data_IF_899825736094
#
_entry.id   IF_899825736094
#
_cell.length_a   1.000
_cell.length_b   1.000
_cell.length_c   1.000
_cell.angle_alpha   90.00
_cell.angle_beta   90.00
_cell.angle_gamma   90.00
#
_symmetry.space_group_name_H-M   'P 1'
#
loop_
_entity.id
_entity.type
_entity.pdbx_description
1 polymer ?
#
# COMPACT_ATOMS: atom_id res chain seq x y z
N UNK A 1 13.41 -28.61 -8.48
CA UNK A 1 13.07 -27.05 -7.70
C UNK A 1 11.52 -27.14 -7.73
N UNK A 2 11.08 -26.75 -5.95
CA UNK A 2 9.84 -26.41 -5.91
C UNK A 2 9.90 -25.02 -5.79
N UNK A 3 7.94 -24.32 -6.41
CA UNK A 3 8.55 -22.48 -5.66
C UNK A 3 6.82 -23.00 -5.73
N UNK A 4 6.23 -21.84 -4.25
CA UNK A 4 4.61 -21.71 -4.59
C UNK A 4 5.30 -20.34 -4.91
N UNK A 5 4.02 -19.75 -5.49
CA UNK A 5 3.44 -18.43 -5.72
C UNK A 5 2.25 -17.97 -5.38
N UNK A 6 2.18 -16.79 -4.07
CA UNK A 6 0.42 -16.66 -3.84
C UNK A 6 0.52 -15.45 -4.29
N UNK A 7 -0.85 -14.98 -4.46
CA UNK A 7 -1.55 -13.40 -5.22
C UNK A 7 -2.19 -13.31 -3.76
N UNK A 8 -2.11 -12.39 -3.34
CA UNK A 8 -3.41 -12.35 -2.02
C UNK A 8 -4.28 -10.84 -2.43
N UNK A 9 -5.36 -11.51 -2.87
CA UNK A 9 -6.28 -10.49 -3.56
C UNK A 9 -7.46 -9.76 -2.63
N UNK A 10 -8.48 -8.87 -2.65
CA UNK A 10 -9.55 -8.36 -1.69
C UNK A 10 -10.59 -9.59 -1.50
N UNK A 11 -10.94 -10.26 -2.33
CA UNK A 11 -12.09 -11.15 -2.36
C UNK A 11 -11.06 -12.66 -2.66
N UNK A 12 -10.28 -13.06 -3.29
CA UNK A 12 -10.13 -14.56 -3.27
C UNK A 12 -8.29 -14.37 -3.11
N UNK A 13 -7.98 -15.17 -2.22
CA UNK A 13 -6.30 -15.41 -2.60
C UNK A 13 -5.68 -16.96 -3.48
N UNK A 14 -5.01 -16.75 -4.80
CA UNK A 14 -4.68 -17.24 -5.52
C UNK A 14 -3.25 -18.05 -5.89
N UNK A 15 -3.25 -19.07 -5.39
CA UNK A 15 -1.92 -19.76 -5.27
C UNK A 15 -1.47 -20.78 -6.43
N UNK A 16 -0.30 -20.99 -6.83
CA UNK A 16 0.69 -21.99 -7.80
C UNK A 16 1.74 -22.49 -7.10
N UNK A 17 1.64 -23.55 -7.69
CA UNK A 17 2.86 -24.86 -7.06
C UNK A 17 4.01 -25.01 -8.39
N UNK A 18 5.12 -24.78 -8.37
CA UNK A 18 5.45 -25.03 -9.67
C UNK A 18 6.49 -26.35 -9.52
N UNK A 19 6.78 -27.43 -10.02
CA UNK A 19 7.55 -28.38 -9.55
C UNK A 19 8.37 -28.55 -10.90
N UNK A 20 9.73 -28.01 -10.96
CA UNK A 20 10.33 -28.10 -12.20
C UNK A 20 10.91 -29.48 -12.37
N UNK A 21 11.12 -29.99 -11.64
CA UNK A 21 11.29 -31.65 -11.54
C UNK A 21 10.53 -32.27 -12.20
N UNK A 22 9.70 -32.44 -11.61
CA UNK A 22 8.32 -33.37 -12.34
C UNK A 22 7.20 -32.91 -13.51
N UNK A 23 7.87 -31.29 -13.96
CA UNK A 23 7.10 -30.94 -14.84
C UNK A 23 5.86 -30.34 -14.52
N UNK A 24 5.61 -30.59 -13.42
CA UNK A 24 4.25 -30.53 -12.95
C UNK A 24 3.70 -28.59 -12.32
N UNK A 25 2.75 -28.11 -12.96
CA UNK A 25 2.18 -27.27 -12.37
C UNK A 25 0.67 -27.31 -11.72
N UNK A 26 0.31 -27.13 -9.93
CA UNK A 26 -0.93 -27.42 -9.57
C UNK A 26 -1.42 -25.86 -8.75
N UNK A 27 -2.49 -25.46 -9.26
CA UNK A 27 -3.00 -24.16 -8.65
C UNK A 27 -4.37 -24.28 -7.57
N UNK A 28 -4.57 -23.52 -6.77
CA UNK A 28 -5.72 -23.99 -5.98
C UNK A 28 -6.16 -22.24 -6.10
N UNK A 29 -7.33 -22.11 -5.02
CA UNK A 29 -8.14 -20.54 -4.91
C UNK A 29 -8.39 -21.19 -3.77
N UNK A 30 -8.29 -19.82 -2.41
CA UNK A 30 -9.13 -19.58 -1.63
C UNK A 30 -9.63 -18.28 -0.93
N UNK A 31 -10.75 -18.33 -0.39
CA UNK A 31 -11.55 -16.79 -0.12
C UNK A 31 -10.00 -16.85 0.87
N UNK A 32 -10.06 -15.29 0.62
CA UNK A 32 -9.20 -14.25 1.25
C UNK A 32 -9.97 -14.17 2.60
N UNK A 33 -8.93 -13.60 3.76
CA UNK A 33 -9.65 -13.55 5.34
C UNK A 33 -9.09 -11.55 4.85
N UNK A 34 -10.15 -10.85 5.32
CA UNK A 34 -10.20 -9.23 5.00
C UNK A 34 -9.41 -9.21 6.85
N UNK A 35 -9.82 -10.00 7.74
CA UNK A 35 -9.29 -9.35 9.36
C UNK A 35 -8.03 -9.77 9.53
N UNK A 36 -7.59 -11.30 8.95
CA UNK A 36 -6.28 -11.35 8.91
C UNK A 36 -5.79 -12.45 7.42
N UNK A 37 -5.26 -11.75 6.27
CA UNK A 37 -4.59 -12.03 5.51
C UNK A 37 -4.09 -13.47 5.21
N UNK A 38 -3.12 -13.34 6.29
CA UNK A 38 -2.11 -14.87 6.72
C UNK A 38 -2.53 -16.12 6.47
N UNK A 39 -4.14 -15.97 7.47
CA UNK A 39 -4.82 -17.36 7.44
C UNK A 39 -5.00 -17.73 6.11
N UNK A 40 -5.29 -17.17 5.47
CA UNK A 40 -5.94 -17.46 3.80
C UNK A 40 -4.57 -18.44 3.35
N UNK A 41 -3.42 -17.47 3.54
CA UNK A 41 -2.24 -18.19 2.74
C UNK A 41 -1.55 -19.08 3.61
N UNK A 42 -1.84 -19.10 4.99
CA UNK A 42 -1.21 -20.41 5.60
C UNK A 42 -2.02 -21.63 4.92
N UNK A 43 -3.47 -21.72 5.33
CA UNK A 43 -4.60 -22.34 4.73
C UNK A 43 -4.56 -23.21 3.22
N UNK A 44 -4.19 -22.04 2.11
CA UNK A 44 -3.85 -22.32 0.72
C UNK A 44 -2.85 -22.64 0.47
N UNK A 45 -1.72 -22.39 0.99
CA UNK A 45 -0.43 -23.29 0.82
C UNK A 45 -0.36 -24.63 1.61
N UNK A 46 -1.18 -25.09 3.07
CA UNK A 46 -1.08 -26.69 3.13
C UNK A 46 -2.10 -26.99 2.53
N UNK A 47 -3.13 -26.74 2.05
CA UNK A 47 -4.22 -26.98 0.66
C UNK A 47 -3.50 -28.02 -0.52
N UNK A 48 -2.78 -26.51 -1.31
CA UNK A 48 -1.57 -26.68 -2.44
C UNK A 48 -0.70 -27.94 -2.55
N UNK A 49 0.23 -27.63 -1.46
CA UNK A 49 0.97 -29.04 -1.06
C UNK A 49 0.46 -30.35 -0.84
N UNK A 50 -0.76 -30.46 -0.41
CA UNK A 50 -1.33 -31.61 -0.03
C UNK A 50 -1.77 -32.26 -1.64
N UNK A 51 -2.35 -31.06 -2.20
CA UNK A 51 -3.39 -31.47 -3.70
C UNK A 51 -1.91 -31.59 -4.68
N UNK A 52 -0.80 -31.38 -4.53
CA UNK A 52 0.61 -31.38 -5.00
C UNK A 52 0.71 -32.58 -4.61
N UNK A 53 0.74 -33.06 -3.79
CA UNK A 53 1.52 -34.45 -2.67
C UNK A 53 3.21 -34.17 -2.71
N UNK A 54 3.18 -32.85 -2.40
CA UNK A 54 4.42 -31.98 -1.97
C UNK A 54 4.64 -32.28 -0.26
N UNK A 55 5.42 -32.77 0.12
CA UNK A 55 5.95 -31.88 1.76
C UNK A 55 6.42 -30.05 1.35
N UNK A 56 5.72 -29.42 2.83
CA UNK A 56 5.92 -28.42 2.83
C UNK A 56 7.63 -27.89 2.86
N UNK A 57 8.33 -28.70 3.49
CA UNK A 57 9.68 -28.74 3.93
C UNK A 57 10.02 -28.86 2.58
N UNK A 58 9.86 -29.72 1.75
CA UNK A 58 10.11 -29.37 0.25
C UNK A 58 10.34 -28.80 -0.78
N UNK A 59 9.68 -27.14 -0.30
CA UNK A 59 9.91 -26.28 -0.76
C UNK A 59 10.58 -24.92 -0.61
N UNK A 60 11.09 -25.12 -1.75
CA UNK A 60 12.58 -24.43 -2.04
C UNK A 60 12.29 -23.14 -2.07
N UNK A 61 11.28 -22.16 -2.66
CA UNK A 61 11.30 -21.22 -2.55
C UNK A 61 9.12 -20.48 -2.79
N UNK A 62 9.48 -19.34 -2.10
CA UNK A 62 8.49 -18.67 -2.03
C UNK A 62 8.28 -17.25 -2.23
N UNK A 63 7.58 -16.97 -3.10
CA UNK A 63 6.89 -15.73 -3.76
C UNK A 63 5.90 -14.83 -3.08
N UNK A 64 5.26 -13.92 -2.70
CA UNK A 64 4.48 -13.68 -2.21
C UNK A 64 3.84 -11.96 -3.03
N UNK A 65 2.45 -11.91 -3.65
CA UNK A 65 2.18 -10.56 -4.20
C UNK A 65 0.75 -10.39 -3.54
N UNK A 66 0.56 -9.44 -3.31
CA UNK A 66 -0.86 -8.35 -2.52
C UNK A 66 -0.97 -7.06 -3.29
N UNK A 67 -2.30 -7.07 -3.68
CA UNK A 67 -3.34 -6.01 -3.98
C UNK A 67 -3.56 -5.60 -3.12
N UNK A 68 -3.76 -5.48 -1.58
CA UNK A 68 -4.50 -4.91 -0.61
C UNK A 68 -4.08 -3.58 -0.54
N UNK A 69 -2.77 -3.00 -0.73
CA UNK A 69 -2.60 -2.03 -0.70
C UNK A 69 -3.44 -0.70 -1.96
N UNK A 70 -3.43 -1.48 -2.90
CA UNK A 70 -3.65 -0.44 -4.09
C UNK A 70 -5.12 -1.01 -3.50
N UNK A 71 -6.01 -1.79 -2.89
CA UNK A 71 -7.77 -2.01 -3.02
C UNK A 71 -8.31 -0.76 -1.88
N UNK A 72 -7.06 -0.74 -0.72
CA UNK A 72 -7.33 -0.05 0.20
C UNK A 72 -7.45 1.52 -0.39
N UNK A 73 -6.51 1.88 -1.35
CA UNK A 73 -6.00 3.53 -1.87
C UNK A 73 -7.64 3.58 -2.82
N UNK A 74 -7.99 2.73 -3.73
CA UNK A 74 -8.67 2.56 -4.22
C UNK A 74 -10.19 2.76 -4.42
N UNK A 75 -10.66 2.03 -3.10
CA UNK A 75 -11.76 2.10 -2.00
C UNK A 75 -11.74 2.95 -0.79
N UNK A 76 -10.91 3.59 -0.89
CA UNK A 76 -10.72 4.71 0.59
C UNK A 76 -10.93 3.79 2.11
N UNK A 77 -10.84 2.55 2.19
CA UNK A 77 -11.33 2.11 3.65
C UNK A 77 -10.03 1.52 3.97
N UNK A 78 -9.32 2.95 4.73
CA UNK A 78 -7.84 2.42 5.28
C UNK A 78 -8.10 3.06 6.65
N UNK A 79 -6.94 2.87 6.95
CA UNK A 79 -6.23 3.77 8.61
C UNK A 79 -6.56 5.05 7.92
N UNK A 80 -7.00 5.82 8.86
CA UNK A 80 -6.57 7.53 8.76
C UNK A 80 -5.23 8.37 8.90
N UNK A 81 -4.88 8.39 8.28
CA UNK A 81 -3.38 8.73 7.13
C UNK A 81 -3.15 10.39 7.74
N UNK A 82 -1.82 10.24 8.60
CA UNK A 82 -1.68 11.36 8.87
C UNK A 82 -0.54 11.94 7.17
N UNK A 83 -0.46 13.32 6.92
CA UNK A 83 1.01 13.41 5.95
C UNK A 83 1.78 14.91 6.76
N UNK A 84 3.16 14.47 6.65
CA UNK A 84 4.36 15.14 6.90
C UNK A 84 5.31 15.52 5.61
N UNK A 85 5.01 16.90 5.21
CA UNK A 85 5.92 17.35 4.21
C UNK A 85 6.06 18.77 4.18
N UNK A 86 7.27 19.28 3.21
CA UNK A 86 8.09 19.75 2.89
C UNK A 86 6.92 21.43 3.40
N UNK A 87 7.40 22.74 4.17
CA UNK A 87 6.40 23.59 3.93
C UNK A 87 6.20 24.68 2.85
N UNK A 88 5.47 24.92 2.27
CA UNK A 88 4.55 25.30 1.00
C UNK A 88 4.00 23.97 0.05
N UNK A 89 4.49 23.13 0.94
CA UNK A 89 4.24 21.47 -0.36
C UNK A 89 2.71 21.14 0.64
N UNK A 90 1.70 21.90 1.20
CA UNK A 90 1.04 21.43 2.14
C UNK A 90 -0.23 20.90 1.23
N UNK A 91 -0.62 21.43 0.40
CA UNK A 91 -1.70 21.14 -0.78
C UNK A 91 -1.56 20.35 -2.14
N UNK A 92 0.17 19.42 -1.81
CA UNK A 92 0.49 19.27 -3.29
C UNK A 92 -1.15 17.97 -3.59
N UNK A 93 -1.12 17.09 -2.56
CA UNK A 93 -2.26 16.07 -2.75
C UNK A 93 -3.86 16.90 -3.86
N UNK A 94 -4.06 17.79 -2.96
CA UNK A 94 -5.03 18.83 -3.25
C UNK A 94 -4.75 18.97 -4.63
N UNK A 95 -3.58 19.30 -4.90
CA UNK A 95 -3.09 20.43 -6.69
C UNK A 95 -3.31 19.20 -7.34
N UNK A 96 -2.46 18.10 -7.03
CA UNK A 96 -2.30 16.94 -8.02
C UNK A 96 -1.35 17.17 -9.29
N UNK A 97 -1.84 16.39 -9.85
CA UNK A 97 -1.24 17.00 -11.26
C UNK A 97 -1.00 17.84 -12.37
N UNK A 98 -2.64 18.62 -12.02
CA UNK A 98 -3.02 19.82 -12.35
C UNK A 98 -4.23 19.56 -13.88
N UNK A 99 -4.40 17.92 -13.83
CA UNK A 99 -4.77 17.28 -14.86
C UNK A 99 -6.45 17.99 -15.01
N UNK A 100 -6.52 18.62 -15.67
CA UNK A 100 -8.43 18.82 -15.85
C UNK A 100 -8.89 17.97 -16.75
N UNK A 101 -10.34 17.42 -16.30
CA UNK A 101 -10.92 16.19 -17.19
C UNK A 101 -11.48 16.99 -18.34
N UNK A 102 -12.12 18.56 -18.40
CA UNK A 102 -12.03 19.05 -18.92
C UNK A 102 -11.63 20.64 -19.54
N UNK A 103 -10.84 21.02 -20.32
CA UNK A 103 -10.18 22.17 -20.41
C UNK A 103 -10.58 23.46 -20.53
N UNK A 104 -12.06 23.34 -20.74
CA UNK A 104 -12.76 24.94 -21.15
C UNK A 104 -13.60 25.12 -19.86
N UNK A 105 -13.93 24.01 -18.98
CA UNK A 105 -14.97 24.23 -17.45
C UNK A 105 -14.03 24.35 -16.70
N UNK A 106 -14.93 26.01 -16.10
CA UNK A 106 -14.92 26.65 -14.95
C UNK A 106 -14.92 25.96 -13.82
N UNK A 107 -16.19 24.92 -13.73
CA UNK A 107 -16.57 24.39 -12.86
C UNK A 107 -16.38 22.70 -13.21
N UNK A 108 -15.12 21.90 -12.17
CA UNK A 108 -14.88 20.52 -12.09
C UNK A 108 -14.83 20.05 -10.73
N UNK A 109 -15.94 18.69 -10.97
CA UNK A 109 -15.62 17.72 -9.84
C UNK A 109 -14.49 16.84 -10.08
N UNK A 110 -13.46 17.23 -8.69
CA UNK A 110 -12.26 16.78 -9.09
C UNK A 110 -12.20 15.42 -7.59
N UNK A 111 -12.37 14.38 -8.14
CA UNK A 111 -12.63 13.27 -7.26
C UNK A 111 -11.49 13.09 -5.77
N UNK A 112 -10.33 13.75 -6.38
CA UNK A 112 -9.32 13.79 -5.19
C UNK A 112 -9.49 14.63 -4.43
N UNK A 113 -10.19 15.40 -4.40
CA UNK A 113 -10.66 16.82 -3.60
C UNK A 113 -11.68 16.31 -3.02
N UNK A 114 -12.45 16.06 -3.41
CA UNK A 114 -13.79 15.38 -2.58
C UNK A 114 -13.74 14.16 -1.90
N UNK A 115 -12.69 13.06 -2.10
CA UNK A 115 -12.43 12.03 -1.63
C UNK A 115 -10.77 12.17 -1.23
N UNK A 116 -9.91 13.14 -0.26
CA UNK A 116 -8.41 12.76 -0.68
C UNK A 116 -8.20 11.40 0.41
N UNK A 117 -6.87 11.05 -0.18
CA UNK A 117 -6.31 10.50 0.60
C UNK A 117 -6.03 10.42 2.27
N UNK A 118 -5.40 11.96 2.36
CA UNK A 118 -5.53 12.49 3.37
C UNK A 118 -6.05 13.67 3.70
N UNK A 119 -7.02 13.73 4.86
CA UNK A 119 -7.65 15.57 5.10
C UNK A 119 -6.83 16.37 4.90
N UNK A 120 -7.04 17.51 4.81
CA UNK A 120 -6.18 18.85 4.82
C UNK A 120 -6.01 19.48 6.14
N UNK A 121 -6.83 18.85 7.12
CA UNK A 121 -6.44 19.22 8.79
C UNK A 121 -5.24 18.07 9.31
N UNK A 122 -4.96 16.75 8.44
CA UNK A 122 -4.04 16.12 8.86
C UNK A 122 -2.22 16.61 8.13
N UNK A 123 -2.24 17.71 6.89
CA UNK A 123 -1.33 17.75 6.77
C UNK A 123 -0.77 18.76 7.18
N UNK A 124 0.83 18.25 7.46
CA UNK A 124 1.13 19.13 8.44
C UNK A 124 2.84 19.53 7.51
N UNK A 125 3.41 20.87 8.30
CA UNK A 125 4.85 20.76 7.00
C UNK A 125 5.41 21.06 8.04
N UNK A 126 6.91 21.06 7.50
CA UNK A 126 8.35 20.97 8.26
C UNK A 126 8.72 21.81 7.88
N UNK A 127 10.02 22.74 8.22
CA UNK A 127 10.82 23.33 7.42
C UNK A 127 12.20 22.85 7.12
N UNK A 128 12.38 22.60 5.46
CA UNK A 128 13.57 22.13 5.17
C UNK A 128 12.86 22.25 3.68
N UNK A 129 14.72 22.41 2.65
CA UNK A 129 14.79 22.44 1.47
C UNK A 129 15.96 21.75 1.14
N UNK A 130 15.22 21.08 0.04
CA UNK A 130 16.07 19.98 -0.96
C UNK A 130 16.58 20.71 -2.41
N UNK A 131 17.85 20.90 -2.58
CA UNK A 131 17.76 21.41 -4.61
C UNK A 131 17.55 20.25 -5.51
N UNK A 132 17.15 20.43 -7.08
CA UNK A 132 17.28 19.50 -8.02
C UNK A 132 18.26 20.46 -9.07
N UNK A 133 19.04 19.74 -9.62
CA UNK A 133 19.05 17.99 -9.77
C UNK A 133 20.20 17.06 -8.79
N UNK A 134 21.19 18.09 -7.80
CA UNK A 134 21.71 17.79 -7.01
C UNK A 134 21.87 16.85 -5.41
N UNK A 135 20.70 17.23 -5.28
CA UNK A 135 20.30 17.30 -3.86
C UNK A 135 21.33 17.62 -2.90
N UNK A 136 21.70 19.21 -3.21
CA UNK A 136 21.89 20.14 -2.20
C UNK A 136 21.11 20.33 -1.35
N UNK A 137 21.14 20.36 0.34
CA UNK A 137 20.65 20.79 1.48
C UNK A 137 21.07 22.39 1.28
N UNK A 138 19.72 23.39 1.10
CA UNK A 138 19.47 24.56 1.53
C UNK A 138 19.23 24.94 3.02
N UNK A 139 18.17 23.83 3.39
CA UNK A 139 17.48 24.23 4.84
C UNK A 139 17.49 22.95 5.12
N UNK A 140 18.65 22.41 6.25
CA UNK A 140 18.12 21.28 7.08
C UNK A 140 17.52 20.60 7.47
N UNK A 141 16.54 19.94 7.57
CA UNK A 141 15.08 18.94 8.17
C UNK A 141 15.77 19.07 10.14
N UNK A 142 14.85 20.04 10.55
CA UNK A 142 14.47 19.62 12.13
C UNK A 142 13.95 18.37 12.26
N UNK A 143 14.76 17.18 12.83
CA UNK A 143 14.38 15.71 13.38
C UNK A 143 13.35 16.50 14.59
N UNK A 144 13.45 17.61 15.43
CA UNK A 144 12.64 18.17 16.99
C UNK A 144 11.25 18.47 16.10
N UNK A 145 11.48 19.12 15.03
CA UNK A 145 10.26 19.25 14.28
C UNK A 145 9.04 18.43 14.00
N UNK A 146 9.92 18.05 12.87
CA UNK A 146 9.20 16.43 12.77
C UNK A 146 8.53 15.63 13.73
N UNK A 147 9.05 15.59 14.71
CA UNK A 147 8.98 14.84 15.90
C UNK A 147 7.74 15.61 16.51
N UNK A 148 7.83 16.68 16.78
CA UNK A 148 6.61 17.60 16.97
C UNK A 148 5.27 17.69 16.01
N UNK A 149 5.60 17.54 14.84
CA UNK A 149 4.13 17.54 14.01
C UNK A 149 3.44 16.04 14.28
N UNK A 150 4.14 14.77 14.02
CA UNK A 150 4.44 13.62 14.60
C UNK A 150 3.15 13.41 15.17
N UNK A 151 3.48 13.95 16.76
CA UNK A 151 2.80 13.58 18.04
C UNK A 151 1.71 14.42 17.70
N UNK A 152 1.74 15.72 16.94
CA UNK A 152 0.45 16.83 16.87
C UNK A 152 -0.61 15.61 16.01
N UNK A 153 -0.07 14.90 15.19
CA UNK A 153 -1.23 13.89 14.23
C UNK A 153 -1.39 12.82 15.19
N UNK A 154 -0.66 12.33 16.23
CA UNK A 154 -1.35 11.15 16.90
C UNK A 154 -2.21 11.90 18.10
N UNK A 155 -2.15 12.72 18.88
CA UNK A 155 -3.79 13.42 19.24
C UNK A 155 -4.68 13.44 18.84
N UNK A 156 -4.74 14.03 17.18
CA UNK A 156 -5.88 14.05 16.29
C UNK A 156 -6.38 12.29 15.84
N UNK A 157 -6.06 11.20 16.58
CA UNK A 157 -6.00 10.23 16.41
C UNK A 157 -7.12 10.30 17.92
N UNK A 158 -8.75 9.97 17.94
CA UNK A 158 -8.91 9.54 19.07
C UNK A 158 -9.46 8.31 19.04
N UNK A 159 -8.73 7.50 20.17
CA UNK A 159 -8.74 6.21 20.31
C UNK A 159 -9.56 5.35 19.80
N UNK A 160 -8.98 4.38 18.42
CA UNK A 160 -9.57 3.25 18.70
C UNK A 160 -9.31 1.87 19.16
#
# INVERSE_FOLDING_TARGET
>A
MKRIGVDVGGTFTDLILVDEEAGRVTVDKVPSSPDDPSRAVVEGVRRLCAKAGVALAEVDGFLHGTTVATNIALTHQGAEVGMITTEGFRDLLHIARHKKPLNFSIQQDLPWQARPLVKRRHRLTVKERITVPNGDVLVPLDEGEVRARARELQIGRAHV
#
